data_IF_493714315658
#
_entry.id   IF_493714315658
#
_cell.length_a   1.000
_cell.length_b   1.000
_cell.length_c   1.000
_cell.angle_alpha   90.00
_cell.angle_beta   90.00
_cell.angle_gamma   90.00
#
_symmetry.space_group_name_H-M   'P 1'
#
loop_
_entity.id
_entity.type
_entity.pdbx_description
1 polymer ?
#
# COMPACT_ATOMS: atom_id res chain seq x y z
N UNK A 1 16.06 0.59 6.65
CA UNK A 1 14.71 0.64 6.17
C UNK A 1 13.45 -0.51 6.68
N UNK A 2 12.29 -0.32 6.88
CA UNK A 2 11.41 -1.14 7.55
C UNK A 2 10.34 -0.89 6.60
N UNK A 3 9.33 -1.42 5.84
CA UNK A 3 8.26 -1.94 5.05
C UNK A 3 8.72 -1.08 3.39
N UNK A 4 8.24 -2.08 2.58
CA UNK A 4 8.79 -2.01 1.21
C UNK A 4 7.26 -1.58 0.60
N UNK A 5 6.50 -1.02 1.01
CA UNK A 5 5.17 -0.52 0.87
C UNK A 5 5.66 0.92 -0.20
N UNK A 6 4.77 1.73 -0.91
CA UNK A 6 5.50 2.84 -1.95
C UNK A 6 6.29 3.45 -1.01
N UNK A 7 5.82 4.22 0.18
CA UNK A 7 6.51 5.41 1.03
C UNK A 7 7.84 4.85 1.14
N UNK A 8 8.13 3.78 1.65
CA UNK A 8 9.18 3.21 1.86
C UNK A 8 9.97 2.89 0.76
N UNK A 9 9.55 2.65 -0.62
CA UNK A 9 10.47 1.97 -1.62
C UNK A 9 10.80 3.68 -1.62
N UNK A 10 9.84 4.75 -2.31
CA UNK A 10 10.08 6.01 -3.04
C UNK A 10 10.80 6.88 -1.36
N UNK A 11 10.90 6.57 -0.09
CA UNK A 11 11.97 7.01 0.33
C UNK A 11 13.24 6.02 0.27
N UNK A 12 13.32 5.05 0.10
CA UNK A 12 14.88 4.61 -0.43
C UNK A 12 15.23 4.88 -1.62
N UNK A 13 14.70 5.36 -2.80
CA UNK A 13 15.20 5.37 -4.33
C UNK A 13 15.64 6.55 -3.97
N UNK A 14 15.18 7.62 -3.29
CA UNK A 14 15.63 9.06 -2.84
C UNK A 14 16.61 9.13 -2.42
N UNK A 15 17.23 8.51 -1.06
CA UNK A 15 18.61 8.00 -0.47
C UNK A 15 19.08 7.31 -1.39
N UNK A 16 18.80 6.88 -1.98
CA UNK A 16 20.24 6.09 -2.87
C UNK A 16 20.61 7.04 -3.87
N UNK A 17 19.28 7.62 -4.75
CA UNK A 17 19.91 8.71 -5.25
C UNK A 17 20.91 9.99 -4.78
N UNK A 18 20.74 9.96 -3.39
CA UNK A 18 21.28 11.21 -2.89
C UNK A 18 22.89 10.40 -2.56
N UNK A 19 22.88 9.09 -3.18
CA UNK A 19 24.60 8.52 -2.53
C UNK A 19 24.47 7.32 -1.12
N UNK A 20 23.23 7.40 -0.95
CA UNK A 20 23.31 6.12 0.22
C UNK A 20 22.96 4.99 -0.07
N UNK A 21 24.01 4.28 1.34
CA UNK A 21 23.78 2.75 0.94
C UNK A 21 22.60 2.27 1.78
N UNK A 22 21.45 1.89 0.76
CA UNK A 22 19.75 1.54 1.63
C UNK A 22 19.56 0.44 1.64
N UNK A 23 19.39 -0.42 2.55
CA UNK A 23 18.85 -2.02 2.85
C UNK A 23 17.28 -1.70 3.20
N UNK A 24 16.71 -2.37 2.56
CA UNK A 24 14.94 -2.57 3.11
C UNK A 24 14.98 -3.79 3.77
N UNK A 25 14.20 -3.88 4.41
CA UNK A 25 13.66 -5.29 4.97
C UNK A 25 11.82 -5.27 4.71
N UNK A 26 11.49 -6.38 4.27
CA UNK A 26 9.63 -6.40 4.40
C UNK A 26 9.03 -7.62 5.22
N UNK A 27 8.18 -7.73 5.77
CA UNK A 27 7.24 -9.28 6.46
C UNK A 27 6.67 -9.66 5.61
N UNK A 28 6.53 -8.92 4.12
CA UNK A 28 5.56 -9.76 3.32
C UNK A 28 6.57 -10.30 2.44
N UNK A 29 5.50 -11.17 1.42
CA UNK A 29 6.69 -11.75 0.33
C UNK A 29 7.13 -11.13 -1.07
N UNK A 30 6.83 -9.87 -1.12
CA UNK A 30 7.06 -8.75 -1.92
C UNK A 30 6.72 -7.49 -1.46
N UNK A 31 7.02 -6.56 -2.52
CA UNK A 31 6.73 -5.28 -2.07
C UNK A 31 5.37 -4.47 -2.31
N UNK A 32 4.78 -3.62 -1.72
CA UNK A 32 3.41 -2.93 -2.47
C UNK A 32 2.88 -2.42 -0.65
N UNK A 33 2.93 -3.22 0.12
CA UNK A 33 1.91 -2.89 0.97
C UNK A 33 0.64 -3.06 0.73
N UNK A 34 -0.02 -2.10 0.95
CA UNK A 34 -1.11 -1.87 0.60
C UNK A 34 -1.89 -1.65 -1.10
N UNK A 35 -1.20 -1.30 -1.80
CA UNK A 35 -0.63 -1.48 -3.55
C UNK A 35 -0.99 -2.99 -3.19
N UNK A 36 -0.97 -3.85 -3.11
CA UNK A 36 -0.47 -5.42 -3.15
C UNK A 36 -1.98 -5.94 -3.93
N UNK A 37 -1.33 -6.64 -4.52
CA UNK A 37 -2.29 -7.46 -5.65
C UNK A 37 -2.34 -8.87 -5.05
N UNK A 38 -3.42 -9.11 -4.75
CA UNK A 38 -3.51 -11.25 -4.42
C UNK A 38 -3.55 -11.56 -5.91
N UNK A 39 -2.48 -12.68 -5.97
CA UNK A 39 -2.36 -14.05 -6.68
C UNK A 39 -2.70 -15.22 -6.15
N UNK A 40 -3.46 -16.13 -6.59
CA UNK A 40 -3.65 -17.55 -6.17
C UNK A 40 -4.17 -18.15 -7.03
N UNK A 41 -3.64 -19.63 -7.07
CA UNK A 41 -4.27 -20.88 -7.62
C UNK A 41 -5.48 -21.23 -7.15
N UNK A 42 -6.61 -21.22 -8.07
CA UNK A 42 -7.71 -21.56 -7.52
C UNK A 42 -7.69 -23.13 -7.57
N UNK A 43 -9.06 -24.08 -6.73
CA UNK A 43 -8.97 -25.32 -7.07
C UNK A 43 -8.81 -26.64 -8.57
N UNK A 44 -9.56 -25.48 -9.07
CA UNK A 44 -9.82 -25.46 -11.00
C UNK A 44 -8.10 -25.67 -11.00
N UNK A 45 -6.88 -24.95 -10.52
CA UNK A 45 -5.89 -24.51 -11.53
C UNK A 45 -6.10 -23.72 -12.29
N UNK A 46 -6.49 -22.74 -12.27
CA UNK A 46 -6.44 -21.43 -13.19
C UNK A 46 -6.00 -20.37 -11.98
N UNK A 47 -4.69 -19.73 -12.74
CA UNK A 47 -4.16 -18.54 -12.31
C UNK A 47 -5.22 -17.64 -11.96
N UNK A 48 -5.16 -16.89 -11.17
CA UNK A 48 -6.35 -15.66 -10.85
C UNK A 48 -5.25 -14.43 -10.02
N UNK A 49 -5.94 -13.48 -10.34
CA UNK A 49 -5.44 -12.38 -9.59
C UNK A 49 -5.86 -10.79 -9.67
N UNK A 50 -5.84 -10.16 -8.22
CA UNK A 50 -7.25 -9.21 -7.63
C UNK A 50 -6.39 -8.33 -7.34
N UNK A 51 -6.32 -7.13 -7.30
CA UNK A 51 -6.44 -6.16 -6.40
C UNK A 51 -6.85 -5.77 -5.33
N UNK A 52 -6.43 -6.48 -4.20
CA UNK A 52 -7.56 -6.43 -2.80
C UNK A 52 -7.21 -5.03 -2.06
N UNK A 53 -6.20 -4.20 -2.25
CA UNK A 53 -6.08 -2.90 -1.34
C UNK A 53 -5.94 -1.90 -1.78
N UNK A 54 -5.45 -0.67 -2.45
CA UNK A 54 -5.93 0.53 -3.25
C UNK A 54 -6.27 0.06 -4.72
N UNK A 55 -7.61 0.19 -5.00
CA UNK A 55 -8.44 -0.17 -6.23
C UNK A 55 -7.72 1.13 -7.22
N UNK A 56 -7.68 2.23 -6.68
CA UNK A 56 -6.76 3.13 -8.26
C UNK A 56 -5.77 3.86 -7.00
N UNK A 57 -5.15 5.16 -7.30
CA UNK A 57 -4.91 5.97 -6.71
C UNK A 57 -5.30 7.86 -7.80
N UNK A 58 -4.95 8.79 -6.98
CA UNK A 58 -5.08 9.95 -7.33
C UNK A 58 -3.65 10.86 -7.03
N UNK A 59 -3.13 11.71 -7.98
CA UNK A 59 -2.00 12.59 -8.05
C UNK A 59 -2.58 14.09 -7.98
N UNK A 60 -2.38 14.46 -7.12
CA UNK A 60 -2.73 15.97 -6.70
C UNK A 60 -1.77 16.86 -6.52
N UNK A 61 -0.47 16.88 -6.02
CA UNK A 61 0.63 17.10 -5.66
C UNK A 61 1.58 17.21 -7.14
N UNK A 62 2.00 18.22 -7.43
CA UNK A 62 3.17 18.54 -8.50
C UNK A 62 3.90 17.23 -8.76
N UNK A 63 4.63 17.15 -7.58
CA UNK A 63 5.84 16.09 -7.56
C UNK A 63 5.40 14.94 -7.29
N UNK A 64 4.03 14.26 -6.84
CA UNK A 64 4.02 13.41 -6.91
C UNK A 64 3.00 12.57 -8.50
N UNK A 65 2.86 13.92 -9.16
CA UNK A 65 2.23 14.07 -10.60
C UNK A 65 3.44 13.61 -11.64
N UNK A 66 4.44 14.11 -11.40
CA UNK A 66 5.76 13.87 -11.88
C UNK A 66 6.35 12.53 -11.77
N UNK A 67 5.84 11.95 -10.77
CA UNK A 67 6.09 10.72 -10.46
C UNK A 67 5.65 9.53 -11.00
N UNK A 68 4.08 9.90 -11.20
CA UNK A 68 3.19 9.27 -11.88
C UNK A 68 3.21 9.26 -13.25
N UNK A 69 3.90 10.74 -13.80
CA UNK A 69 4.41 10.70 -15.16
C UNK A 69 5.27 9.57 -15.76
N UNK A 70 6.22 8.98 -14.88
CA UNK A 70 7.70 8.82 -14.79
C UNK A 70 7.01 6.96 -14.88
N UNK A 71 6.40 6.07 -14.25
CA UNK A 71 5.51 5.10 -14.17
C UNK A 71 4.45 5.02 -15.16
N UNK A 72 3.65 5.99 -15.81
CA UNK A 72 3.66 5.87 -17.05
C UNK A 72 4.31 5.75 -18.26
N UNK A 73 5.47 6.43 -18.26
CA UNK A 73 6.36 6.63 -19.23
C UNK A 73 6.80 5.02 -18.96
N UNK A 74 7.11 4.70 -18.01
CA UNK A 74 7.57 2.74 -17.54
C UNK A 74 6.57 2.05 -17.77
N UNK A 75 5.47 2.43 -18.05
CA UNK A 75 4.56 1.10 -18.30
C UNK A 75 4.09 0.57 -16.93
N UNK A 76 4.15 1.28 -16.34
CA UNK A 76 3.66 0.19 -14.78
C UNK A 76 2.68 1.45 -14.32
N UNK A 77 2.15 2.53 -14.91
CA UNK A 77 0.94 3.34 -14.11
C UNK A 77 -0.05 3.60 -15.69
N UNK A 78 -0.87 3.64 -15.46
CA UNK A 78 -2.07 3.97 -16.75
C UNK A 78 -3.42 4.84 -15.86
N UNK A 79 -3.75 5.61 -16.79
CA UNK A 79 -4.68 6.70 -16.50
C UNK A 79 -5.91 5.55 -16.55
N UNK A 80 -6.77 5.56 -15.26
CA UNK A 80 -8.02 5.09 -15.52
C UNK A 80 -9.29 5.71 -15.64
N UNK A 81 -10.32 5.54 -16.95
CA UNK A 81 -11.47 6.25 -17.11
C UNK A 81 -12.58 5.10 -16.55
N UNK A 82 -12.99 4.75 -15.41
CA UNK A 82 -14.06 3.97 -15.33
C UNK A 82 -15.07 4.42 -15.61
N UNK A 83 -16.42 3.96 -16.28
CA UNK A 83 -17.69 4.06 -16.04
C UNK A 83 -18.24 4.10 -15.26
N UNK A 84 -18.35 5.01 -14.06
CA UNK A 84 -18.69 5.32 -12.66
C UNK A 84 -19.83 5.59 -12.25
N UNK A 85 -20.31 4.78 -11.52
CA UNK A 85 -22.04 4.83 -11.31
C UNK A 85 -21.89 5.03 -9.40
N UNK A 86 -23.00 6.25 -9.16
CA UNK A 86 -22.90 6.29 -7.61
C UNK A 86 -24.36 5.39 -7.53
N UNK A 87 -24.20 4.63 -5.97
CA UNK A 87 -25.68 4.30 -5.80
C UNK A 87 -25.72 5.33 -4.37
N UNK A 88 -27.07 5.75 -4.20
CA UNK A 88 -26.97 6.13 -2.75
C UNK A 88 -28.82 5.97 -2.14
N UNK A 89 -28.83 5.12 -1.44
CA UNK A 89 -30.17 4.22 -1.38
C UNK A 89 -30.85 3.47 -2.61
N UNK A 90 -32.30 4.49 -2.97
CA UNK A 90 -32.81 3.99 -4.24
C UNK A 90 -32.68 5.07 -5.66
N UNK A 91 -31.56 6.47 -5.46
CA UNK A 91 -30.99 6.61 -6.80
C UNK A 91 -29.58 5.88 -6.78
N UNK A 92 -29.68 6.10 -8.58
CA UNK A 92 -28.37 5.53 -9.31
C UNK A 92 -28.23 6.68 -10.28
N UNK A 93 -26.78 7.25 -9.97
CA UNK A 93 -26.47 7.96 -10.85
C UNK A 93 -25.30 7.23 -12.01
N UNK A 94 -25.19 7.94 -13.64
CA UNK A 94 -24.09 7.52 -14.13
C UNK A 94 -23.02 9.02 -13.85
N UNK A 95 -21.81 8.71 -13.43
CA UNK A 95 -20.85 9.97 -12.62
C UNK A 95 -19.91 10.35 -13.63
N UNK A 96 -19.74 11.46 -14.19
CA UNK A 96 -18.56 11.77 -14.98
C UNK A 96 -17.67 12.23 -13.87
N UNK A 97 -16.68 11.66 -14.02
CA UNK A 97 -15.61 12.42 -12.69
C UNK A 97 -14.30 13.26 -12.75
N UNK A 98 -14.07 14.24 -13.00
CA UNK A 98 -12.89 15.22 -13.07
C UNK A 98 -11.97 15.03 -12.40
N UNK A 99 -11.86 14.07 -11.89
CA UNK A 99 -10.72 13.63 -10.64
C UNK A 99 -10.16 12.24 -11.81
N UNK A 100 -8.95 12.68 -11.79
CA UNK A 100 -8.11 11.68 -13.29
C UNK A 100 -8.06 10.31 -11.62
N UNK A 101 -7.94 9.27 -12.25
CA UNK A 101 -7.52 8.00 -10.93
C UNK A 101 -6.62 7.29 -12.15
N UNK A 102 -5.59 6.86 -11.42
CA UNK A 102 -4.41 5.94 -11.98
C UNK A 102 -4.40 4.91 -11.07
N UNK A 103 -4.00 3.53 -12.06
CA UNK A 103 -4.37 2.38 -11.81
C UNK A 103 -2.90 1.52 -12.02
N UNK A 104 -2.37 0.45 -11.15
CA UNK A 104 -1.38 0.18 -11.78
C UNK A 104 -1.23 -0.42 -12.95
N UNK A 105 0.21 -0.95 -13.83
CA UNK A 105 -0.17 -1.50 -14.80
C UNK A 105 0.74 -2.79 -14.90
N UNK A 106 0.62 -4.11 -15.03
CA UNK A 106 -0.56 -4.95 -15.15
C UNK A 106 -1.45 -4.92 -14.16
N UNK A 107 -0.83 -4.83 -13.08
CA UNK A 107 -1.68 -4.69 -11.74
C UNK A 107 -1.52 -3.55 -10.32
N UNK A 108 -1.90 -3.30 -9.58
CA UNK A 108 -1.63 -2.27 -8.57
C UNK A 108 -0.11 -2.62 -7.82
N UNK A 109 0.43 -3.66 -7.82
CA UNK A 109 1.79 -3.68 -7.50
C UNK A 109 2.81 -3.12 -8.55
N UNK A 110 2.85 -2.96 -9.63
CA UNK A 110 3.49 -2.53 -10.56
C UNK A 110 4.54 -1.51 -10.61
N UNK A 111 3.89 -0.25 -10.06
CA UNK A 111 4.89 0.73 -9.58
C UNK A 111 5.40 0.65 -8.23
N UNK A 112 5.27 0.00 -7.18
CA UNK A 112 5.75 -0.48 -6.24
C UNK A 112 7.13 -1.43 -6.64
N UNK A 113 6.61 -2.79 -7.33
CA UNK A 113 8.24 -3.50 -7.88
C UNK A 113 8.84 -2.51 -9.03
N UNK A 114 8.39 -2.09 -9.92
CA UNK A 114 9.52 -1.24 -10.66
C UNK A 114 9.79 -0.35 -9.44
N UNK A 115 9.61 0.23 -8.48
CA UNK A 115 10.68 0.82 -8.09
C UNK A 115 12.00 0.09 -6.81
N UNK A 116 11.01 -0.85 -6.42
CA UNK A 116 12.45 -1.80 -6.13
C UNK A 116 13.08 -2.56 -6.64
N UNK A 117 12.68 -2.49 -8.09
CA UNK A 117 13.96 -3.28 -8.72
C UNK A 117 15.12 -2.71 -8.97
N UNK A 118 15.51 -1.41 -8.27
CA UNK A 118 16.44 -1.04 -8.42
C UNK A 118 17.62 -1.45 -7.43
N UNK A 119 16.91 -1.09 -6.16
CA UNK A 119 16.82 -1.50 -4.33
C UNK A 119 16.56 -2.72 -4.02
N UNK A 120 17.93 -3.02 -2.77
CA UNK A 120 18.36 -4.28 -1.89
C UNK A 120 17.40 -4.36 -1.20
N UNK A 121 16.33 -5.56 -1.31
CA UNK A 121 15.04 -5.93 -0.55
C UNK A 121 15.41 -6.91 -0.10
N UNK A 122 15.28 -7.30 1.40
CA UNK A 122 14.73 -8.41 2.04
C UNK A 122 13.35 -9.09 2.47
N UNK A 123 12.93 -10.30 1.87
CA UNK A 123 11.50 -10.16 2.17
C UNK A 123 11.51 -11.57 1.60
N UNK A 124 10.67 -12.33 2.94
CA UNK A 124 10.59 -11.85 3.83
C UNK A 124 11.17 -12.04 5.09
N UNK A 125 11.06 -10.86 5.75
CA UNK A 125 11.92 -10.07 6.83
C UNK A 125 10.55 -9.60 8.31
N UNK A 126 10.67 -10.07 8.94
CA UNK A 126 9.73 -9.85 10.12
C UNK A 126 10.75 -9.16 11.30
N UNK A 127 10.58 -7.68 10.97
CA UNK A 127 11.90 -7.61 12.22
C UNK A 127 10.42 -7.17 13.55
N UNK A 128 10.82 -8.00 14.64
CA UNK A 128 10.43 -7.86 15.75
C UNK A 128 11.12 -6.91 17.19
N UNK A 129 12.48 -6.57 16.57
CA UNK A 129 12.94 -5.87 17.38
C UNK A 129 14.02 -5.42 16.93
N UNK A 130 14.34 -4.17 17.45
CA UNK A 130 15.27 -3.07 16.99
C UNK A 130 16.49 -2.12 18.01
N UNK A 131 17.45 -2.32 18.14
CA UNK A 131 18.26 -1.74 19.36
C UNK A 131 19.25 -1.03 18.99
N UNK A 132 19.66 0.09 19.81
CA UNK A 132 20.78 1.27 19.49
C UNK A 132 22.09 0.20 20.33
N UNK A 133 23.18 0.74 19.98
CA UNK A 133 24.39 -0.05 20.00
C UNK A 133 25.45 1.94 20.11
N UNK A 134 26.54 1.44 20.18
CA UNK A 134 27.64 2.02 20.78
C UNK A 134 28.05 2.75 19.14
N UNK A 135 27.59 1.92 17.66
CA UNK A 135 28.17 2.37 16.28
C UNK A 135 27.08 2.17 15.66
N UNK A 136 25.46 2.66 16.13
CA UNK A 136 24.71 2.74 14.73
C UNK A 136 23.34 1.69 15.62
N UNK A 137 22.40 1.02 14.75
CA UNK A 137 21.34 0.58 14.95
C UNK A 137 21.38 -1.03 14.47
N UNK A 138 21.33 -2.08 15.37
CA UNK A 138 20.76 -3.27 15.03
C UNK A 138 19.68 -3.45 14.51
N UNK A 139 18.46 -4.43 13.55
CA UNK A 139 17.67 -4.47 13.81
C UNK A 139 17.44 -6.59 13.51
N UNK A 140 16.63 -7.10 14.62
CA UNK A 140 16.22 -8.29 14.74
C UNK A 140 14.90 -8.78 14.06
N UNK A 141 15.02 -9.71 12.73
CA UNK A 141 13.86 -10.26 11.69
C UNK A 141 13.31 -12.01 12.75
N UNK A 142 12.42 -12.16 12.71
CA UNK A 142 11.86 -12.82 13.81
C UNK A 142 12.39 -14.60 13.08
N UNK A 143 12.63 -14.31 11.84
CA UNK A 143 13.28 -15.62 11.29
C UNK A 143 15.11 -15.53 11.05
N UNK A 144 15.71 -14.77 11.70
CA UNK A 144 17.39 -14.82 11.55
C UNK A 144 17.75 -14.25 12.52
N UNK A 145 17.57 -13.52 13.94
CA UNK A 145 17.60 -13.02 14.90
C UNK A 145 18.26 -11.81 14.88
N UNK A 146 19.22 -11.19 15.61
CA UNK A 146 20.03 -9.94 14.98
C UNK A 146 20.50 -10.47 14.37
N UNK A 147 20.73 -9.27 13.05
CA UNK A 147 21.62 -9.27 12.18
C UNK A 147 23.26 -8.84 12.53
N UNK A 148 23.98 -9.57 12.27
CA UNK A 148 25.41 -8.99 12.34
C UNK A 148 25.59 -7.43 12.17
N UNK A 149 24.85 -6.83 10.66
CA UNK A 149 24.82 -5.55 10.02
C UNK A 149 24.57 -4.45 11.03
N UNK A 150 25.25 -3.64 11.12
CA UNK A 150 25.25 -2.22 11.81
C UNK A 150 24.18 -1.60 11.12
N UNK A 151 23.65 -0.36 11.20
CA UNK A 151 23.04 0.53 10.26
C UNK A 151 22.98 2.17 11.04
N UNK A 152 23.95 3.04 10.42
CA UNK A 152 23.72 4.29 10.86
C UNK A 152 22.24 5.13 11.37
N UNK A 153 21.32 4.63 10.67
CA UNK A 153 19.86 5.11 10.71
C UNK A 153 18.81 4.07 10.43
N UNK A 154 17.69 4.14 11.35
CA UNK A 154 16.80 2.94 10.96
C UNK A 154 15.48 3.55 10.34
N UNK A 155 14.87 4.02 9.74
CA UNK A 155 13.29 4.60 8.88
C UNK A 155 12.11 3.38 8.76
N UNK A 156 11.53 3.52 9.45
CA UNK A 156 9.86 2.64 9.91
C UNK A 156 9.19 3.55 8.46
N UNK A 157 9.03 2.72 8.01
CA UNK A 157 8.09 2.78 6.67
C UNK A 157 6.56 1.78 6.42
N UNK A 158 6.36 1.68 8.07
CA UNK A 158 4.95 0.95 8.44
C UNK A 158 3.91 1.82 9.30
N UNK A 159 3.30 0.77 9.02
CA UNK A 159 1.32 1.43 9.75
C UNK A 159 1.52 1.41 10.97
N UNK A 160 1.28 2.96 11.81
CA UNK A 160 1.65 3.48 12.80
C UNK A 160 1.21 2.45 13.97
N UNK A 161 0.15 1.68 14.27
CA UNK A 161 0.12 0.55 14.76
C UNK A 161 1.36 -0.53 15.07
N UNK A 162 2.20 -0.26 14.10
CA UNK A 162 3.36 -0.98 14.02
C UNK A 162 4.54 -0.79 14.43
N UNK A 163 4.72 1.15 14.85
CA UNK A 163 5.55 1.40 15.11
C UNK A 163 6.13 1.28 16.71
N UNK A 164 4.92 1.03 17.96
CA UNK A 164 4.72 1.21 18.88
C UNK A 164 5.26 -0.23 19.14
N UNK A 165 5.22 -1.25 19.03
CA UNK A 165 5.98 -2.54 19.33
C UNK A 165 7.70 -2.00 19.15
N UNK A 166 8.16 -2.00 17.90
CA UNK A 166 9.32 -1.66 17.72
C UNK A 166 10.28 -0.66 18.40
N UNK A 167 9.54 0.79 19.02
CA UNK A 167 10.50 1.70 19.69
C UNK A 167 9.60 2.02 21.09
N UNK A 168 8.69 1.36 22.05
CA UNK A 168 8.54 1.68 23.03
C UNK A 168 9.21 2.11 23.88
N UNK A 169 10.31 1.16 24.23
CA UNK A 169 11.29 1.43 24.94
C UNK A 169 12.37 2.35 24.28
N UNK A 170 12.42 2.72 23.50
CA UNK A 170 13.46 3.30 22.49
C UNK A 170 13.39 4.81 22.32
N UNK A 171 12.01 4.97 21.59
CA UNK A 171 11.83 6.52 21.32
C UNK A 171 10.07 6.41 21.89
N UNK A 172 10.12 7.24 22.99
CA UNK A 172 8.77 6.88 23.37
C UNK A 172 8.13 8.59 23.32
N UNK A 173 8.84 9.45 22.52
CA UNK A 173 8.00 10.60 21.85
C UNK A 173 7.39 9.99 20.36
N UNK A 174 8.45 9.23 19.74
CA UNK A 174 7.38 8.80 18.25
C UNK A 174 6.07 7.84 18.37
N UNK A 175 6.58 6.87 19.15
CA UNK A 175 5.56 6.05 19.58
C UNK A 175 4.21 7.39 19.93
N UNK A 176 4.28 7.65 20.86
CA UNK A 176 3.19 8.61 21.17
C UNK A 176 2.72 9.32 19.85
N UNK A 177 3.56 10.03 19.03
CA UNK A 177 3.17 10.22 17.63
C UNK A 177 2.56 9.22 16.86
N UNK A 178 2.70 8.07 17.20
CA UNK A 178 2.09 7.34 15.85
C UNK A 178 0.90 6.88 16.58
N UNK A 179 0.87 6.98 18.08
CA UNK A 179 -0.55 6.39 18.51
C UNK A 179 -1.42 7.84 18.28
N UNK A 180 -1.19 9.03 17.65
CA UNK A 180 -2.35 10.00 17.22
C UNK A 180 -2.98 9.56 15.90
N UNK A 181 -2.12 8.38 14.93
CA UNK A 181 -2.50 7.87 13.58
C UNK A 181 -4.13 6.66 14.06
N UNK A 182 -5.18 7.91 13.91
CA UNK A 182 -6.51 6.75 14.04
C UNK A 182 -6.55 5.67 12.89
N UNK A 183 -6.41 4.38 12.77
CA UNK A 183 -6.20 3.56 11.74
C UNK A 183 -7.19 3.03 11.51
N UNK A 184 -8.23 2.85 10.97
CA UNK A 184 -9.59 1.87 10.62
C UNK A 184 -9.26 0.43 9.51
N UNK A 185 -9.63 -0.68 9.84
CA UNK A 185 -9.64 -1.74 9.28
C UNK A 185 -10.69 -1.17 8.15
N UNK A 186 -10.49 -2.00 6.78
CA UNK A 186 -11.12 -1.59 5.60
C UNK A 186 -11.13 -3.49 5.05
N UNK A 187 -12.78 -3.78 4.81
CA UNK A 187 -12.89 -5.35 4.33
C UNK A 187 -12.47 -5.27 2.81
N UNK A 188 -12.32 -6.05 2.41
CA UNK A 188 -12.08 -6.24 0.42
C UNK A 188 -12.48 -7.58 0.58
N UNK A 189 -13.92 -7.29 -0.36
CA UNK A 189 -14.51 -8.74 -0.90
C UNK A 189 -14.67 -8.98 -1.88
N UNK A 190 -13.05 -9.90 -2.80
CA UNK A 190 -13.06 -10.38 -4.12
C UNK A 190 -14.14 -11.71 -4.34
N UNK A 191 -14.72 -11.62 -5.48
CA UNK A 191 -15.90 -12.20 -6.17
C UNK A 191 -15.43 -12.77 -7.41
N UNK A 192 -15.16 -13.80 -7.20
CA UNK A 192 -15.27 -14.85 -8.95
C UNK A 192 -16.59 -15.08 -9.37
N UNK A 193 -17.35 -14.73 -10.55
CA UNK A 193 -18.04 -15.60 -11.13
C UNK A 193 -17.56 -16.41 -12.57
N UNK A 194 -18.61 -17.57 -12.65
CA UNK A 194 -18.39 -18.51 -13.24
C UNK A 194 -18.25 -17.81 -14.72
N UNK A 195 -19.14 -17.06 -15.03
CA UNK A 195 -19.05 -16.40 -16.22
C UNK A 195 -19.27 -15.00 -16.04
N UNK A 196 -18.82 -14.17 -17.06
CA UNK A 196 -18.64 -12.70 -17.37
C UNK A 196 -19.76 -11.75 -16.66
N UNK A 197 -20.05 -11.22 -16.11
CA UNK A 197 -21.37 -9.94 -15.30
C UNK A 197 -21.07 -8.76 -16.31
N UNK A 198 -21.93 -9.15 -17.25
CA UNK A 198 -22.07 -7.69 -18.46
C UNK A 198 -23.07 -6.15 -17.15
N UNK A 199 -22.36 -5.34 -16.96
CA UNK A 199 -23.41 -4.54 -15.83
C UNK A 199 -22.73 -2.85 -16.93
N UNK A 200 -24.24 -2.19 -16.58
CA UNK A 200 -23.61 -0.52 -17.59
C UNK A 200 -22.55 0.01 -16.72
N UNK A 201 -22.08 -0.59 -15.62
CA UNK A 201 -20.61 0.16 -15.22
C UNK A 201 -19.57 -0.77 -14.53
N UNK A 202 -18.20 -0.62 -14.73
CA UNK A 202 -17.49 -1.14 -14.24
C UNK A 202 -16.35 -0.40 -12.48
N UNK A 203 -17.29 0.66 -11.86
CA UNK A 203 -16.81 0.62 -10.85
C UNK A 203 -17.98 1.41 -10.19
N UNK A 204 -18.57 1.36 -8.47
CA UNK A 204 -19.32 2.15 -8.42
C UNK A 204 -19.29 2.54 -6.75
N UNK A 205 -19.89 3.36 -6.34
CA UNK A 205 -19.48 3.78 -4.91
C UNK A 205 -21.03 3.81 -4.72
N UNK A 206 -21.33 3.07 -3.27
CA UNK A 206 -22.31 2.56 -2.84
C UNK A 206 -22.25 3.10 -1.24
N UNK A 207 -23.00 4.46 -1.53
CA UNK A 207 -23.41 5.22 -0.04
C UNK A 207 -23.85 4.90 0.61
N UNK A 208 -25.71 4.12 0.14
CA UNK A 208 -26.68 4.04 1.29
C UNK A 208 -27.16 2.43 0.43
N UNK A 209 -27.41 1.12 1.55
CA UNK A 209 -28.23 0.02 1.13
C UNK A 209 -27.81 -0.71 1.98
N UNK A 210 -28.92 -1.80 1.69
CA UNK A 210 -29.14 -2.99 2.43
C UNK A 210 -27.89 -3.25 3.56
N UNK A 211 -26.62 -3.61 2.55
CA UNK A 211 -25.07 -4.13 2.85
C UNK A 211 -24.73 -3.10 4.11
N UNK A 212 -24.32 -1.87 3.85
CA UNK A 212 -24.29 -0.81 4.83
C UNK A 212 -24.79 -0.09 5.96
N UNK A 213 -26.18 -0.61 6.06
CA UNK A 213 -27.12 -0.55 7.27
C UNK A 213 -26.87 -1.29 8.31
N UNK A 214 -26.27 -2.50 8.17
CA UNK A 214 -25.87 -3.78 8.71
C UNK A 214 -24.49 -3.64 9.52
N UNK A 215 -23.80 -3.06 8.47
CA UNK A 215 -22.28 -3.01 9.48
C UNK A 215 -22.67 -1.21 9.91
N UNK A 216 -21.98 -0.93 11.32
CA UNK A 216 -21.65 0.40 11.61
C UNK A 216 -20.45 1.15 10.88
N UNK A 217 -20.11 0.38 9.93
CA UNK A 217 -19.42 1.12 8.91
C UNK A 217 -19.34 2.46 8.30
N UNK A 218 -18.90 2.85 8.62
CA UNK A 218 -18.16 4.10 8.01
C UNK A 218 -19.54 5.03 6.90
N UNK A 219 -19.65 6.28 7.90
CA UNK A 219 -20.15 7.59 6.73
C UNK A 219 -18.14 8.12 7.20
N UNK A 220 -18.40 8.35 5.42
CA UNK A 220 -16.91 8.76 5.45
C UNK A 220 -17.25 10.36 6.13
N UNK A 221 -16.18 10.96 7.01
CA UNK A 221 -16.08 12.11 7.13
C UNK A 221 -15.96 12.46 5.48
N UNK A 222 -16.50 14.07 5.06
CA UNK A 222 -16.59 14.92 3.51
C UNK A 222 -15.03 15.43 3.97
N UNK A 223 -14.49 14.96 3.17
CA UNK A 223 -13.07 15.84 2.69
C UNK A 223 -13.55 16.71 2.02
N UNK A 224 -13.23 18.13 3.02
CA UNK A 224 -12.80 19.13 2.39
C UNK A 224 -11.65 19.53 1.41
#
# INVERSE_FOLDING_TARGET
>A
MIGSGIAGLSCATALQQAGLEVSLVDKSRGPGGRMSTRQGDDWQGDDWQCDHGAQYFTARHAEFRAAVARWQQAGVADLWAPRLWRFDGDSRECRESRVERFVGTPTMTAPARYLASTLSVQAPANIQQIRRQAHGWQVCPAEHGWLETSFSAVLLAVPAPQVAPLLKQLEPGLVALADRAVMRGSWALMLRFAAPVNLAFNAAFVNQGPLLRKSNLLRRPEYV
#
